data_IF_186372139383
#
_entry.id   IF_186372139383
#
_cell.length_a   1.000
_cell.length_b   1.000
_cell.length_c   1.000
_cell.angle_alpha   90.00
_cell.angle_beta   90.00
_cell.angle_gamma   90.00
#
_symmetry.space_group_name_H-M   'P 1'
#
loop_
_entity.id
_entity.type
_entity.pdbx_description
1 polymer ?
#
# COMPACT_ATOMS: atom_id res chain seq x y z
N UNK A 1 16.21 24.01 2.34
CA UNK A 1 16.27 23.66 3.66
C UNK A 1 15.10 22.43 3.56
N UNK A 2 16.38 21.26 3.48
CA UNK A 2 15.55 20.21 2.65
C UNK A 2 15.04 19.78 4.04
N UNK A 3 13.50 19.55 3.47
CA UNK A 3 12.43 18.59 4.75
C UNK A 3 12.83 17.62 5.09
N UNK A 4 12.65 17.26 6.04
CA UNK A 4 13.15 15.46 6.36
C UNK A 4 11.56 14.88 6.08
N UNK A 5 11.21 14.34 5.00
CA UNK A 5 9.81 13.56 4.58
C UNK A 5 9.95 12.15 5.17
N UNK A 6 11.11 11.56 5.50
CA UNK A 6 10.75 10.43 6.37
C UNK A 6 11.06 10.57 7.61
N UNK A 7 11.06 11.68 8.27
CA UNK A 7 11.38 12.04 9.77
C UNK A 7 9.77 12.17 10.13
N UNK A 8 9.07 12.81 8.81
CA UNK A 8 7.39 13.52 8.99
C UNK A 8 6.61 12.07 8.53
N UNK A 9 6.97 11.17 7.75
CA UNK A 9 6.21 9.90 7.76
C UNK A 9 6.14 9.09 8.89
N UNK A 10 7.62 9.11 9.34
CA UNK A 10 7.98 8.74 10.43
C UNK A 10 6.79 8.71 11.71
N UNK A 11 6.73 10.02 12.10
CA UNK A 11 6.19 10.70 12.52
C UNK A 11 4.60 10.66 12.93
N UNK A 12 3.84 11.24 11.84
CA UNK A 12 2.19 10.68 11.29
C UNK A 12 2.10 9.15 11.26
N UNK A 13 2.66 8.07 11.18
CA UNK A 13 2.42 6.93 11.27
C UNK A 13 2.96 6.51 13.03
N UNK A 14 3.59 7.15 13.97
CA UNK A 14 3.06 7.13 14.84
C UNK A 14 1.96 7.60 15.84
N UNK A 15 1.47 8.71 15.51
CA UNK A 15 0.28 9.38 15.58
C UNK A 15 -1.07 8.85 15.38
N UNK A 16 -1.22 7.99 14.01
CA UNK A 16 -2.17 7.43 13.11
C UNK A 16 -2.00 5.89 14.14
N UNK A 17 -0.85 5.38 14.80
CA UNK A 17 -0.85 4.23 15.32
C UNK A 17 -1.48 4.29 16.76
N UNK A 18 -0.70 5.53 17.58
CA UNK A 18 -1.59 6.08 18.90
C UNK A 18 -2.65 5.81 19.00
N UNK A 19 -3.47 6.89 18.15
CA UNK A 19 -4.90 6.54 18.20
C UNK A 19 -5.68 5.31 17.59
N UNK A 20 -5.18 4.81 16.87
CA UNK A 20 -5.60 3.29 16.52
C UNK A 20 -6.00 2.67 17.72
N UNK A 21 -4.86 2.59 18.77
CA UNK A 21 -4.87 1.87 20.14
C UNK A 21 -5.54 2.27 20.71
N UNK A 22 -5.83 3.61 20.82
CA UNK A 22 -7.11 4.47 21.71
C UNK A 22 -8.39 3.78 21.07
N UNK A 23 -8.97 4.24 19.57
CA UNK A 23 -10.01 3.46 19.62
C UNK A 23 -10.46 2.14 19.85
N UNK A 24 -9.03 1.44 19.28
CA UNK A 24 -9.60 -0.18 19.85
C UNK A 24 -9.75 -0.57 21.09
N UNK A 25 -9.11 0.12 22.35
CA UNK A 25 -9.02 0.29 23.70
C UNK A 25 -10.69 1.02 24.47
N UNK A 26 -11.06 1.87 23.45
CA UNK A 26 -12.40 2.04 23.70
C UNK A 26 -13.52 1.64 23.16
N UNK A 27 -12.96 0.93 22.13
CA UNK A 27 -14.19 -0.41 21.67
C UNK A 27 -14.30 -1.46 22.52
N UNK A 28 -13.32 -2.43 23.28
CA UNK A 28 -13.26 -2.94 24.44
C UNK A 28 -13.75 -2.27 25.78
N UNK A 29 -13.99 -1.19 25.75
CA UNK A 29 -14.57 -0.86 26.92
C UNK A 29 -16.18 -0.59 27.26
N UNK A 30 -16.98 -1.77 27.48
CA UNK A 30 -18.43 -1.93 27.67
C UNK A 30 -18.37 -0.99 29.05
N UNK A 31 -19.95 -0.83 29.37
CA UNK A 31 -20.31 -0.14 30.54
C UNK A 31 -19.53 -0.87 31.57
N UNK A 32 -19.36 -2.10 32.09
CA UNK A 32 -18.57 -2.47 33.25
C UNK A 32 -17.06 -2.75 33.12
N UNK A 33 -16.66 -2.08 32.10
CA UNK A 33 -14.96 -1.62 31.67
C UNK A 33 -14.82 -0.57 31.24
N UNK A 34 -14.56 0.46 32.18
CA UNK A 34 -13.43 1.95 31.87
C UNK A 34 -12.37 1.71 31.47
N UNK A 35 -11.79 2.36 30.62
CA UNK A 35 -10.33 2.36 30.74
C UNK A 35 -9.77 3.02 32.01
N UNK A 36 -8.85 2.12 32.62
CA UNK A 36 -8.61 2.48 33.98
C UNK A 36 -7.55 3.43 33.78
N UNK A 37 -7.69 4.38 35.07
CA UNK A 37 -7.06 6.06 35.33
C UNK A 37 -5.54 5.54 34.85
N UNK A 38 -4.55 4.60 35.17
CA UNK A 38 -3.34 5.23 34.60
C UNK A 38 -2.89 4.27 33.10
N UNK A 39 -4.08 3.90 32.30
CA UNK A 39 -3.94 3.74 30.95
C UNK A 39 -4.57 5.10 29.96
N UNK A 40 -5.65 5.44 30.97
CA UNK A 40 -5.73 7.30 30.33
C UNK A 40 -4.78 8.14 30.15
N UNK A 41 -4.40 7.94 31.21
CA UNK A 41 -3.27 9.17 31.69
C UNK A 41 -2.50 8.81 30.84
N UNK A 42 -1.74 7.25 30.73
CA UNK A 42 -0.25 6.96 29.79
C UNK A 42 -0.63 7.43 28.49
N UNK A 43 -1.91 7.37 27.42
CA UNK A 43 -2.52 7.82 26.49
C UNK A 43 -2.46 9.29 26.32
N UNK A 44 -2.80 10.20 27.32
CA UNK A 44 -2.68 11.36 27.14
C UNK A 44 -1.16 12.19 27.04
N UNK A 45 -0.36 11.60 27.65
CA UNK A 45 0.98 11.78 28.12
C UNK A 45 1.43 11.64 26.58
N UNK A 46 1.83 10.55 26.17
CA UNK A 46 2.10 9.88 24.78
C UNK A 46 1.40 11.19 23.72
N UNK A 47 -0.23 10.95 23.78
CA UNK A 47 -0.57 12.02 22.98
C UNK A 47 0.26 13.15 22.94
N UNK A 48 0.11 13.71 23.92
CA UNK A 48 0.56 15.26 24.53
C UNK A 48 2.66 15.68 23.81
N UNK A 49 2.86 14.75 24.24
CA UNK A 49 4.40 14.66 23.80
C UNK A 49 4.30 14.65 22.24
N UNK A 50 3.42 13.54 21.73
CA UNK A 50 3.21 13.70 19.96
C UNK A 50 3.09 15.11 19.56
N UNK A 51 2.03 15.48 20.12
CA UNK A 51 1.52 17.11 19.78
C UNK A 51 2.62 18.78 19.84
N UNK A 52 3.33 18.16 21.15
CA UNK A 52 4.70 18.90 20.90
C UNK A 52 5.78 18.99 20.35
N UNK A 53 6.29 17.55 19.46
CA UNK A 53 6.64 17.31 18.60
C UNK A 53 6.30 18.20 17.13
N UNK A 54 5.00 18.58 17.15
CA UNK A 54 4.66 19.55 16.10
C UNK A 54 4.92 20.65 16.16
N UNK A 55 6.59 20.73 16.11
CA UNK A 55 7.22 21.89 16.15
C UNK A 55 7.01 22.77 15.17
N UNK A 56 6.41 22.69 13.73
CA UNK A 56 6.57 23.72 12.43
C UNK A 56 5.25 23.56 12.05
N UNK A 57 4.74 24.76 11.51
CA UNK A 57 3.61 24.65 10.59
C UNK A 57 3.74 23.86 9.56
N UNK A 58 4.77 23.12 9.13
CA UNK A 58 4.48 22.68 7.82
C UNK A 58 4.05 20.88 8.03
N UNK A 59 4.23 20.80 9.65
CA UNK A 59 3.68 19.25 9.53
C UNK A 59 2.57 19.26 9.88
N UNK A 60 1.70 20.41 10.29
CA UNK A 60 0.05 20.50 9.90
C UNK A 60 0.03 20.47 8.59
N UNK A 61 0.40 21.31 7.47
CA UNK A 61 0.28 20.95 6.24
C UNK A 61 -0.23 19.00 5.49
N UNK A 62 0.90 18.09 6.11
CA UNK A 62 1.24 16.81 5.58
C UNK A 62 0.05 15.73 6.72
N UNK A 63 -0.31 16.63 7.57
CA UNK A 63 -2.09 16.36 8.32
C UNK A 63 -3.11 16.71 7.47
N UNK A 64 -3.27 17.75 7.00
CA UNK A 64 -4.33 18.00 6.10
C UNK A 64 -4.45 17.29 5.05
N UNK A 65 -3.05 16.58 4.28
CA UNK A 65 -3.07 15.83 3.01
C UNK A 65 -3.07 14.58 2.99
N UNK A 66 -3.12 13.97 4.36
CA UNK A 66 -3.09 12.99 5.30
C UNK A 66 -5.03 12.13 4.48
N UNK A 67 -4.42 10.36 4.05
CA UNK A 67 -5.71 9.89 3.89
C UNK A 67 -6.05 9.07 5.17
N UNK A 68 -5.10 9.12 5.97
CA UNK A 68 -5.74 7.97 6.95
C UNK A 68 -6.75 8.73 7.83
N UNK A 69 -7.73 8.40 7.87
CA UNK A 69 -8.95 8.20 8.93
C UNK A 69 -8.74 8.59 10.48
N UNK A 70 -7.26 8.03 11.10
CA UNK A 70 -7.16 8.38 12.12
C UNK A 70 -6.26 9.61 12.55
N UNK A 71 -6.05 10.19 11.65
CA UNK A 71 -4.85 11.64 11.78
C UNK A 71 -6.22 12.52 11.83
N UNK A 72 -7.42 12.55 11.44
CA UNK A 72 -8.47 13.21 11.49
C UNK A 72 -8.62 13.45 13.34
N UNK A 73 -8.48 12.33 13.86
CA UNK A 73 -9.01 12.67 15.71
C UNK A 73 -7.70 12.92 16.13
N UNK A 74 -6.58 12.85 15.31
CA UNK A 74 -5.34 13.38 16.46
C UNK A 74 -4.86 15.11 15.92
N UNK A 75 -5.56 15.58 14.82
CA UNK A 75 -5.69 16.58 13.89
C UNK A 75 -6.28 17.43 15.07
N UNK A 76 -7.73 17.14 15.51
CA UNK A 76 -8.69 18.08 16.43
C UNK A 76 -7.85 18.54 17.66
N UNK A 77 -7.22 17.33 18.34
CA UNK A 77 -6.28 17.27 19.43
C UNK A 77 -5.25 18.32 19.14
N UNK A 78 -4.25 18.73 18.26
CA UNK A 78 -3.51 19.17 17.50
C UNK A 78 -4.19 20.70 17.99
N UNK A 79 -4.89 21.09 17.47
CA UNK A 79 -5.85 22.50 16.97
C UNK A 79 -6.76 22.75 18.32
N UNK A 80 -7.09 22.01 18.85
CA UNK A 80 -7.04 22.62 20.43
C UNK A 80 -6.55 22.75 21.16
N UNK A 81 -5.21 22.09 21.27
CA UNK A 81 -3.69 22.28 21.59
C UNK A 81 -3.27 23.67 21.82
N UNK A 82 -3.04 23.90 20.32
CA UNK A 82 -2.18 25.05 20.00
C UNK A 82 -3.28 26.29 20.04
N UNK A 83 -4.46 26.11 20.11
CA UNK A 83 -5.52 27.00 19.98
C UNK A 83 -5.81 27.69 21.90
N UNK A 84 -5.45 26.78 22.55
CA UNK A 84 -5.66 26.85 24.56
C UNK A 84 -3.91 27.27 24.31
N UNK A 85 -3.14 27.26 24.01
CA UNK A 85 -1.80 27.63 23.72
C UNK A 85 -1.51 28.79 23.74
N UNK A 86 -2.21 29.57 22.67
CA UNK A 86 -2.16 30.78 22.33
C UNK A 86 -3.06 31.79 23.31
N UNK A 87 -3.81 30.85 24.11
CA UNK A 87 -4.41 31.93 24.94
C UNK A 87 -3.40 31.56 26.42
N UNK A 88 -2.38 31.18 26.38
CA UNK A 88 -1.72 31.19 27.52
C UNK A 88 -1.92 29.95 28.67
N UNK A 89 -2.48 28.77 27.96
CA UNK A 89 -3.50 27.47 28.78
C UNK A 89 -2.55 26.93 28.16
N UNK A 90 -2.19 25.89 28.94
CA UNK A 90 -1.71 24.25 28.39
C UNK A 90 -2.45 23.65 28.39
N UNK A 91 -3.38 22.64 27.43
CA UNK A 91 -3.83 21.59 27.88
C UNK A 91 -3.37 20.03 28.32
N UNK A 92 -3.96 19.57 28.85
CA UNK A 92 -3.80 18.43 29.84
C UNK A 92 -3.82 17.06 28.61
N UNK A 93 -3.26 15.94 29.34
CA UNK A 93 -3.33 15.49 28.44
C UNK A 93 -4.49 14.22 28.62
N UNK A 94 -5.50 14.02 29.83
CA UNK A 94 -6.53 13.98 29.89
C UNK A 94 -7.75 14.67 29.04
N UNK A 95 -7.72 16.23 28.84
CA UNK A 95 -8.23 16.61 27.81
C UNK A 95 -8.02 16.45 26.65
N UNK A 96 -6.70 16.37 25.95
CA UNK A 96 -6.69 16.32 24.61
C UNK A 96 -7.43 14.96 24.52
N UNK A 97 -6.89 13.72 25.20
CA UNK A 97 -7.48 12.24 25.02
C UNK A 97 -9.43 12.64 24.76
N UNK A 98 -9.91 13.51 25.57
CA UNK A 98 -11.37 13.36 25.33
C UNK A 98 -11.62 14.12 23.84
N UNK A 99 -10.90 15.16 23.32
CA UNK A 99 -11.19 15.31 22.34
C UNK A 99 -11.00 14.49 20.99
N UNK A 100 -10.08 13.88 21.00
CA UNK A 100 -9.78 12.39 20.47
C UNK A 100 -10.72 11.42 20.40
N UNK A 101 -11.71 11.01 21.41
CA UNK A 101 -12.06 10.08 21.79
C UNK A 101 -14.02 10.99 21.20
N UNK A 102 -14.11 11.98 21.12
CA UNK A 102 -15.14 12.48 20.88
C UNK A 102 -15.31 12.46 19.35
N UNK A 103 -13.72 13.05 19.12
CA UNK A 103 -13.45 12.60 17.07
C UNK A 103 -13.72 11.55 16.50
N UNK A 104 -13.47 10.47 17.64
CA UNK A 104 -13.63 9.15 16.55
C UNK A 104 -15.15 8.78 17.18
N UNK A 105 -15.87 9.52 17.61
CA UNK A 105 -17.66 9.44 17.82
C UNK A 105 -18.09 9.86 16.58
N UNK A 106 -17.40 10.82 16.24
CA UNK A 106 -18.09 11.93 15.15
C UNK A 106 -18.48 10.98 13.51
N UNK A 107 -19.39 11.86 13.20
CA UNK A 107 -19.79 10.93 11.74
C UNK A 107 -18.71 11.37 10.80
N UNK A 108 -17.95 12.76 10.58
CA UNK A 108 -16.67 12.73 9.99
C UNK A 108 -15.95 11.70 10.01
N UNK A 109 -15.47 10.91 10.95
CA UNK A 109 -14.83 9.60 11.21
C UNK A 109 -15.05 8.67 10.49
N UNK A 110 -16.30 8.50 10.73
CA UNK A 110 -17.10 7.39 10.41
C UNK A 110 -16.78 7.40 9.02
N UNK A 111 -17.60 8.35 8.24
CA UNK A 111 -17.46 8.85 6.51
C UNK A 111 -16.23 8.57 6.23
N UNK A 112 -15.14 8.93 6.54
CA UNK A 112 -13.62 8.75 6.08
C UNK A 112 -12.98 7.38 6.49
N UNK A 113 -13.40 6.82 7.35
CA UNK A 113 -12.77 5.23 7.53
C UNK A 113 -13.99 4.50 6.70
N UNK A 114 -15.21 4.73 6.51
CA UNK A 114 -15.64 3.69 5.65
C UNK A 114 -15.25 4.38 3.88
N UNK A 115 -14.86 5.26 3.44
CA UNK A 115 -14.28 6.00 2.08
C UNK A 115 -13.39 4.88 2.20
N UNK A 116 -12.24 5.17 2.72
CA UNK A 116 -10.99 3.94 2.63
C UNK A 116 -11.19 2.91 2.98
N UNK A 117 -12.64 1.95 3.25
CA UNK A 117 -12.85 0.94 3.73
C UNK A 117 -13.10 0.71 1.82
N UNK A 118 -14.12 1.76 1.59
CA UNK A 118 -14.68 1.02 -0.09
C UNK A 118 -13.63 1.12 -0.99
N UNK A 119 -13.03 2.22 -0.77
CA UNK A 119 -12.25 1.88 -1.79
C UNK A 119 -11.01 1.02 -2.04
N UNK A 120 -10.43 0.52 -0.80
CA UNK A 120 -9.46 -0.77 -0.62
C UNK A 120 -10.51 -1.91 -1.41
N UNK A 121 -11.99 -2.03 -1.06
CA UNK A 121 -12.19 -3.42 -1.53
C UNK A 121 -13.04 -3.38 -2.89
N UNK A 122 -12.67 -1.64 -3.76
CA UNK A 122 -12.91 -1.82 -4.82
C UNK A 122 -11.91 -2.11 -6.00
N UNK A 123 -10.52 -1.46 -4.82
CA UNK A 123 -9.31 -2.01 -5.60
C UNK A 123 -9.07 -3.51 -5.60
N UNK A 124 -8.92 -4.13 -4.45
CA UNK A 124 -9.11 -5.56 -4.21
C UNK A 124 -9.91 -6.03 -5.43
N UNK A 125 -11.07 -5.91 -5.48
CA UNK A 125 -12.13 -6.44 -6.46
C UNK A 125 -11.92 -6.33 -8.02
N UNK A 126 -11.36 -5.08 -8.22
CA UNK A 126 -10.78 -4.81 -9.49
C UNK A 126 -9.00 -5.83 -9.95
N UNK A 127 -8.49 -5.94 -8.56
CA UNK A 127 -7.01 -6.46 -9.32
C UNK A 127 -7.96 -8.29 -9.23
N UNK A 128 -8.65 -8.57 -8.34
CA UNK A 128 -8.88 -10.04 -8.59
C UNK A 128 -9.30 -9.92 -10.12
N UNK A 129 -10.39 -9.28 -10.28
CA UNK A 129 -11.52 -9.73 -11.50
C UNK A 129 -10.50 -9.61 -12.52
N UNK A 130 -9.46 -8.41 -12.48
CA UNK A 130 -8.94 -8.26 -13.51
C UNK A 130 -7.74 -10.09 -14.09
N UNK A 131 -7.24 -10.56 -13.11
CA UNK A 131 -6.86 -11.51 -12.95
C UNK A 131 -7.61 -12.70 -13.21
N UNK A 132 -8.65 -12.73 -13.39
CA UNK A 132 -9.70 -14.28 -13.42
C UNK A 132 -9.76 -13.83 -15.21
N UNK A 133 -10.22 -12.82 -15.32
CA UNK A 133 -10.20 -12.26 -16.80
C UNK A 133 -9.32 -12.60 -18.06
N UNK A 134 -7.55 -12.55 -17.18
CA UNK A 134 -6.74 -12.87 -17.95
C UNK A 134 -6.92 -14.22 -18.11
N UNK A 135 -6.79 -15.09 -16.54
CA UNK A 135 -7.15 -16.40 -16.63
C UNK A 135 -8.22 -17.16 -17.16
N UNK A 136 -9.13 -16.56 -17.64
CA UNK A 136 -10.01 -16.28 -18.85
C UNK A 136 -9.07 -16.76 -20.56
N UNK A 137 -8.67 -15.74 -20.58
CA UNK A 137 -8.23 -15.51 -21.93
C UNK A 137 -6.60 -16.31 -22.32
N UNK A 138 -6.39 -16.61 -21.38
CA UNK A 138 -5.41 -17.65 -21.30
C UNK A 138 -5.18 -18.63 -20.27
N UNK A 139 -5.59 -19.53 -20.97
CA UNK A 139 -5.73 -20.92 -20.16
C UNK A 139 -4.76 -21.81 -19.31
N UNK A 140 -3.11 -21.43 -20.06
CA UNK A 140 -2.01 -21.25 -18.74
C UNK A 140 -1.84 -19.90 -18.75
N UNK A 141 -2.02 -19.15 -17.66
CA UNK A 141 -1.03 -18.02 -17.05
C UNK A 141 0.07 -18.49 -16.18
N UNK A 142 0.57 -17.68 -15.84
CA UNK A 142 1.64 -17.61 -15.06
C UNK A 142 1.49 -15.68 -14.17
N UNK A 143 1.74 -15.83 -13.31
CA UNK A 143 1.95 -14.90 -12.57
C UNK A 143 3.26 -14.70 -11.54
N UNK A 144 4.26 -13.84 -12.06
CA UNK A 144 5.47 -13.63 -11.23
C UNK A 144 5.23 -12.25 -10.33
N UNK A 145 5.63 -12.44 -9.08
CA UNK A 145 5.52 -11.03 -8.22
C UNK A 145 7.27 -11.22 -7.47
N UNK A 146 7.73 -9.63 -7.70
CA UNK A 146 8.22 -8.96 -7.18
C UNK A 146 8.10 -8.25 -6.81
N UNK A 147 9.06 -7.97 -4.99
CA UNK A 147 9.17 -6.65 -4.29
C UNK A 147 10.50 -6.31 -4.46
N UNK A 148 10.73 -4.47 -5.24
CA UNK A 148 11.61 -3.33 -5.65
C UNK A 148 11.52 -2.64 -4.94
N UNK A 149 12.79 -2.40 -4.32
CA UNK A 149 13.30 -1.51 -3.60
C UNK A 149 14.40 -0.52 -3.94
N UNK A 150 15.24 0.31 -3.34
CA UNK A 150 16.31 0.89 -3.22
C UNK A 150 17.08 0.66 -1.98
N UNK A 151 18.43 -0.09 -1.73
CA UNK A 151 19.03 -0.33 -0.85
C UNK A 151 19.91 1.39 -0.47
N UNK A 152 19.57 1.34 1.20
CA UNK A 152 20.00 2.22 2.11
C UNK A 152 21.64 2.45 2.29
N UNK A 153 22.36 3.51 1.59
CA UNK A 153 23.26 4.07 2.21
C UNK A 153 23.92 4.43 0.57
N UNK A 154 23.49 3.98 -0.42
CA UNK A 154 24.01 4.59 -1.89
C UNK A 154 23.44 5.37 -2.49
N UNK A 155 22.58 6.37 -1.67
CA UNK A 155 21.04 7.17 -2.11
C UNK A 155 21.77 8.87 -1.74
N UNK A 156 22.94 8.88 -1.41
CA UNK A 156 23.73 10.28 -1.25
C UNK A 156 23.24 11.49 -2.36
N UNK A 157 23.15 10.78 -3.35
CA UNK A 157 23.48 12.35 -4.19
C UNK A 157 22.06 11.65 -4.96
N UNK A 158 21.00 10.67 -4.75
CA UNK A 158 20.07 10.38 -5.51
C UNK A 158 18.78 10.44 -4.87
N UNK A 159 17.60 10.78 -4.88
CA UNK A 159 16.48 10.75 -4.04
C UNK A 159 15.68 9.64 -5.08
N UNK A 160 15.06 8.68 -4.48
CA UNK A 160 14.45 7.48 -5.07
C UNK A 160 13.08 7.96 -5.11
N UNK A 161 12.18 8.56 -4.50
CA UNK A 161 11.00 9.40 -4.14
C UNK A 161 10.70 10.21 -5.58
N UNK A 162 11.56 10.83 -6.13
CA UNK A 162 11.88 11.25 -7.58
C UNK A 162 12.34 10.95 -8.86
N UNK A 163 12.90 9.51 -8.51
CA UNK A 163 12.75 8.70 -9.96
C UNK A 163 11.87 7.47 -10.00
N UNK A 164 11.52 6.74 -8.87
CA UNK A 164 10.75 5.29 -8.81
C UNK A 164 9.53 5.56 -10.27
N UNK A 165 9.01 6.47 -10.54
CA UNK A 165 7.59 6.56 -11.69
C UNK A 165 8.69 6.41 -12.90
N UNK A 166 9.77 6.89 -13.30
CA UNK A 166 10.23 6.21 -14.52
C UNK A 166 11.26 5.67 -14.22
N UNK A 167 11.91 4.96 -13.35
CA UNK A 167 12.32 3.85 -13.11
C UNK A 167 11.22 2.50 -13.62
N UNK A 168 10.23 2.61 -13.14
CA UNK A 168 8.99 2.09 -13.43
C UNK A 168 8.86 1.58 -14.56
N UNK A 169 8.48 2.95 -15.43
CA UNK A 169 8.45 2.94 -17.26
C UNK A 169 9.55 2.49 -17.79
N UNK A 170 10.59 2.58 -17.05
CA UNK A 170 11.70 2.30 -18.00
C UNK A 170 11.96 0.72 -17.94
N UNK A 171 11.09 -0.48 -16.69
CA UNK A 171 11.29 -1.51 -16.36
C UNK A 171 10.12 -1.74 -17.67
N UNK A 172 9.30 -1.35 -17.44
CA UNK A 172 7.95 -1.76 -18.47
C UNK A 172 8.57 -2.06 -19.85
N UNK A 173 9.00 -0.69 -19.99
CA UNK A 173 10.09 -0.97 -21.66
C UNK A 173 10.91 -2.26 -21.82
N UNK A 174 11.58 -2.82 -20.86
CA UNK A 174 12.61 -3.67 -20.50
C UNK A 174 11.65 -5.17 -20.97
N UNK A 175 10.61 -5.12 -20.21
CA UNK A 175 9.75 -6.26 -20.00
C UNK A 175 9.28 -6.52 -21.33
N UNK A 176 8.55 -5.31 -21.82
CA UNK A 176 7.83 -5.46 -23.42
C UNK A 176 8.80 -5.97 -24.42
N UNK A 177 10.47 -5.50 -24.40
CA UNK A 177 11.36 -5.66 -25.22
C UNK A 177 11.16 -7.15 -25.28
N UNK A 178 11.68 -7.83 -24.16
CA UNK A 178 11.96 -8.89 -23.40
C UNK A 178 10.98 -10.16 -23.54
N UNK A 179 10.08 -9.95 -23.18
CA UNK A 179 8.95 -10.88 -23.09
C UNK A 179 7.75 -10.95 -24.27
N UNK A 180 7.35 -9.86 -24.72
CA UNK A 180 6.14 -9.93 -25.85
C UNK A 180 6.85 -10.96 -26.83
N UNK A 181 5.54 -11.37 -27.05
CA UNK A 181 4.06 -11.41 -27.10
C UNK A 181 3.70 -12.83 -25.30
N UNK A 182 4.54 -12.80 -24.72
CA UNK A 182 4.47 -13.47 -23.79
C UNK A 182 3.61 -13.01 -22.49
N UNK A 183 4.13 -11.46 -22.41
CA UNK A 183 3.92 -10.46 -21.48
C UNK A 183 2.31 -10.31 -22.03
N UNK A 184 1.66 -10.31 -20.98
CA UNK A 184 -0.18 -9.43 -21.04
C UNK A 184 -0.38 -8.93 -20.16
N UNK A 185 -0.20 -8.54 -19.04
CA UNK A 185 -0.57 -8.00 -17.82
C UNK A 185 0.63 -7.41 -16.92
N UNK A 186 -0.07 -6.25 -15.78
CA UNK A 186 0.40 -6.19 -14.71
C UNK A 186 -0.48 -5.79 -13.49
N UNK A 187 -0.01 -5.75 -12.63
CA UNK A 187 -0.45 -4.59 -11.80
C UNK A 187 0.73 -4.02 -10.46
N UNK A 188 1.00 -2.70 -9.85
CA UNK A 188 1.88 -2.73 -9.35
C UNK A 188 1.38 -1.84 -8.17
N UNK A 189 1.77 -1.93 -7.34
CA UNK A 189 1.75 -0.80 -5.53
C UNK A 189 2.69 -0.31 -5.20
N UNK A 190 2.65 0.96 -5.33
CA UNK A 190 4.04 2.18 -4.69
C UNK A 190 3.65 2.01 -3.32
N UNK A 191 4.92 2.06 -2.29
CA UNK A 191 4.50 1.78 -0.50
C UNK A 191 5.55 2.64 -0.44
N UNK A 192 5.41 3.45 0.74
CA UNK A 192 6.41 4.20 1.66
C UNK A 192 6.83 3.86 2.99
N UNK A 193 7.57 2.98 3.27
CA UNK A 193 8.49 2.28 4.26
C UNK A 193 9.29 3.27 5.52
N UNK A 194 9.44 3.82 6.31
CA UNK A 194 10.22 4.73 6.51
C UNK A 194 11.29 4.08 7.01
N UNK A 195 11.20 2.59 6.65
CA UNK A 195 13.34 1.71 6.75
C UNK A 195 13.24 1.33 5.54
N UNK A 196 12.10 1.62 4.02
CA UNK A 196 12.62 1.35 3.21
C UNK A 196 12.78 2.06 2.12
N UNK A 197 12.19 3.17 2.43
CA UNK A 197 11.92 4.29 1.62
C UNK A 197 10.83 4.10 0.63
N UNK A 198 10.75 4.34 -0.36
CA UNK A 198 9.52 4.07 -1.54
C UNK A 198 9.66 2.93 -2.35
N UNK A 199 9.29 2.55 -2.48
CA UNK A 199 9.10 0.90 -2.96
C UNK A 199 8.15 0.33 -3.88
N UNK A 200 8.40 -0.92 -4.46
CA UNK A 200 7.35 -0.99 -5.33
C UNK A 200 6.56 -3.03 -5.09
N UNK A 201 5.22 -2.84 -5.34
CA UNK A 201 4.99 -4.50 -5.22
C UNK A 201 4.48 -4.56 -6.79
N UNK A 202 5.03 -5.66 -7.02
CA UNK A 202 4.95 -5.86 -8.89
C UNK A 202 4.54 -7.51 -8.88
N UNK A 203 2.93 -7.19 -9.73
CA UNK A 203 2.49 -8.72 -9.96
C UNK A 203 2.65 -8.38 -11.79
N UNK A 204 3.28 -9.24 -12.15
CA UNK A 204 3.47 -9.67 -13.60
C UNK A 204 2.81 -10.89 -14.43
N UNK A 205 1.97 -10.74 -15.08
CA UNK A 205 1.11 -11.57 -15.81
C UNK A 205 1.71 -12.05 -17.24
N UNK A 206 1.75 -13.73 -17.49
CA UNK A 206 2.35 -14.00 -18.48
C UNK A 206 1.29 -15.09 -19.09
N UNK A 207 1.31 -15.13 -20.83
CA UNK A 207 0.84 -16.11 -21.50
C UNK A 207 1.93 -17.36 -21.20
N UNK A 208 1.46 -18.68 -19.86
CA UNK A 208 2.42 -19.42 -19.69
C UNK A 208 2.53 -20.44 -20.76
N UNK A 209 2.15 -20.57 -21.81
CA UNK A 209 2.09 -21.25 -23.20
C UNK A 209 3.45 -20.72 -23.98
N UNK A 210 4.12 -19.08 -23.89
CA UNK A 210 4.70 -18.82 -24.56
C UNK A 210 5.94 -18.76 -23.50
N UNK A 211 5.62 -18.90 -22.22
CA UNK A 211 7.19 -18.93 -21.55
C UNK A 211 6.91 -20.34 -20.57
N UNK A 212 8.01 -20.32 -19.47
CA UNK A 212 8.36 -21.06 -18.25
C UNK A 212 9.05 -20.73 -17.58
N UNK A 213 9.24 -21.30 -16.79
CA UNK A 213 10.60 -21.10 -15.09
C UNK A 213 10.14 -19.22 -15.00
N UNK A 214 9.09 -19.72 -14.21
CA UNK A 214 8.45 -18.06 -13.39
C UNK A 214 9.77 -17.86 -12.51
N UNK A 215 10.52 -18.31 -11.29
CA UNK A 215 11.32 -18.18 -10.62
C UNK A 215 12.54 -17.34 -11.78
N UNK A 216 12.94 -18.14 -12.61
CA UNK A 216 14.31 -17.69 -13.59
C UNK A 216 13.69 -16.48 -14.38
N UNK A 217 12.23 -16.52 -14.31
CA UNK A 217 11.80 -14.98 -14.95
C UNK A 217 11.85 -13.70 -14.09
N UNK A 218 11.27 -14.32 -13.10
CA UNK A 218 11.53 -12.95 -11.61
C UNK A 218 12.88 -12.67 -11.40
N UNK A 219 14.18 -13.43 -11.37
CA UNK A 219 15.06 -13.88 -10.87
C UNK A 219 16.21 -12.61 -12.56
N UNK A 220 15.47 -12.92 -13.80
CA UNK A 220 16.06 -11.76 -14.70
C UNK A 220 15.45 -10.29 -14.59
N UNK A 221 14.16 -10.22 -14.04
CA UNK A 221 13.57 -8.84 -14.39
C UNK A 221 13.92 -8.12 -12.90
N UNK A 222 14.15 -9.34 -11.95
CA UNK A 222 14.83 -8.10 -10.54
C UNK A 222 16.14 -8.10 -10.57
N UNK A 223 17.37 -8.92 -11.80
CA UNK A 223 18.53 -8.46 -11.55
C UNK A 223 18.64 -7.43 -12.51
N UNK A 224 17.31 -6.84 -13.81
CA UNK A 224 17.29 -5.86 -14.28
C UNK A 224 16.98 -4.73 -13.68
N UNK A 225 15.88 -4.72 -12.45
CA UNK A 225 15.82 -3.68 -11.82
C UNK A 225 17.40 -3.03 -10.77
N UNK A 226 17.44 -3.95 -10.11
CA UNK A 226 18.71 -3.67 -9.48
C UNK A 226 20.12 -3.35 -10.08
N UNK A 227 20.43 -3.70 -11.06
CA UNK A 227 21.80 -3.52 -12.34
C UNK A 227 21.57 -2.46 -13.03
N UNK A 228 20.55 -2.30 -14.03
CA UNK A 228 20.41 -1.24 -15.31
C UNK A 228 19.45 -0.30 -14.76
N UNK A 229 18.05 -0.41 -14.16
CA UNK A 229 16.96 0.42 -13.93
C UNK A 229 17.87 1.27 -12.57
N UNK A 230 18.29 1.02 -11.54
CA UNK A 230 18.73 1.63 -10.43
C UNK A 230 20.10 1.63 -10.38
N UNK A 231 20.71 1.87 -11.76
CA UNK A 231 22.06 1.98 -11.23
C UNK A 231 22.83 1.24 -10.50
N UNK A 232 22.35 0.15 -9.83
CA UNK A 232 23.55 -0.73 -9.06
C UNK A 232 22.70 -0.33 -7.70
N UNK A 233 22.24 0.15 -7.42
CA UNK A 233 21.10 0.94 -5.63
C UNK A 233 20.13 0.01 -5.70
N UNK A 234 19.63 -0.46 -6.44
CA UNK A 234 18.09 -1.27 -6.32
C UNK A 234 18.26 -2.89 -5.13
N UNK A 235 17.75 -2.65 -4.90
CA UNK A 235 17.71 -4.57 -4.44
C UNK A 235 15.85 -4.82 -4.60
N UNK A 236 15.88 -6.26 -4.91
CA UNK A 236 14.42 -6.82 -4.95
C UNK A 236 14.44 -8.24 -4.31
N UNK A 237 13.44 -8.74 -4.14
CA UNK A 237 12.91 -10.10 -3.19
C UNK A 237 12.15 -11.01 -4.90
N UNK A 238 12.47 -11.72 -4.95
CA UNK A 238 11.38 -12.74 -5.93
C UNK A 238 10.80 -13.98 -5.31
N UNK A 239 9.44 -13.49 -5.21
CA UNK A 239 8.56 -14.34 -4.30
C UNK A 239 8.40 -15.72 -4.99
N UNK A 240 8.77 -15.95 -6.29
CA UNK A 240 8.65 -17.19 -7.05
C UNK A 240 9.48 -18.00 -6.81
N UNK A 241 10.06 -18.40 -5.88
CA UNK A 241 11.25 -19.07 -5.19
C UNK A 241 10.28 -20.21 -5.21
N UNK A 242 11.31 -21.41 -5.58
CA UNK A 242 10.47 -22.93 -4.88
C UNK A 242 9.86 -22.29 -3.11
N UNK A 243 11.08 -22.16 -2.71
CA UNK A 243 11.27 -22.16 -0.92
C UNK A 243 9.88 -21.21 -0.36
N UNK A 244 9.88 -20.15 -1.26
CA UNK A 244 8.66 -19.18 -0.81
C UNK A 244 7.38 -19.67 -1.32
N UNK A 245 7.06 -20.37 -2.17
CA UNK A 245 5.68 -20.45 -2.76
C UNK A 245 5.55 -22.24 -1.73
N UNK A 246 6.41 -22.62 -0.99
CA UNK A 246 6.32 -24.08 -0.06
C UNK A 246 5.78 -23.34 0.91
N UNK A 247 5.61 -22.07 1.66
CA UNK A 247 5.13 -21.62 2.53
C UNK A 247 3.63 -20.74 2.86
N UNK A 248 3.92 -20.99 1.16
CA UNK A 248 1.76 -20.54 0.91
C UNK A 248 1.20 -21.59 1.40
N UNK A 249 0.05 -21.06 1.96
CA UNK A 249 -0.93 -21.88 2.60
C UNK A 249 -1.98 -21.65 1.18
N UNK A 250 -1.97 -20.93 0.17
CA UNK A 250 -2.56 -20.72 -1.08
C UNK A 250 -2.04 -20.06 -1.80
N UNK A 251 -1.30 -20.82 -2.88
CA UNK A 251 0.03 -20.52 -3.93
C UNK A 251 -1.06 -19.55 -4.78
N UNK A 252 -0.65 -18.61 -5.06
CA UNK A 252 -1.46 -17.38 -6.21
C UNK A 252 -0.56 -16.77 -6.99
N UNK A 253 1.07 -17.36 -6.79
CA UNK A 253 1.62 -17.07 -7.80
C UNK A 253 2.37 -18.45 -8.35
N UNK A 254 3.31 -18.32 -9.67
CA UNK A 254 3.82 -19.15 -10.57
C UNK A 254 2.82 -20.00 -11.30
N UNK A 255 2.67 -20.65 -12.19
CA UNK A 255 2.18 -21.26 -13.52
C UNK A 255 0.65 -22.00 -12.95
N UNK A 256 -0.15 -21.76 -13.68
CA UNK A 256 -1.88 -22.08 -13.35
C UNK A 256 -2.83 -22.62 -14.86
N UNK A 257 -3.07 -23.44 -15.21
CA UNK A 257 -3.52 -24.56 -16.31
C UNK A 257 -5.17 -24.73 -15.87
N UNK A 258 -5.42 -24.43 -14.26
CA UNK A 258 -6.73 -24.08 -14.46
C UNK A 258 -7.44 -23.24 -13.19
N UNK A 259 -8.81 -23.17 -13.25
CA UNK A 259 -9.46 -22.19 -11.91
C UNK A 259 -9.69 -23.23 -10.74
N UNK A 260 -8.44 -23.49 -10.05
CA UNK A 260 -9.03 -24.11 -8.92
C UNK A 260 -9.16 -22.95 -7.58
N UNK A 261 -9.40 -23.75 -6.72
CA UNK A 261 -10.13 -23.04 -5.72
C UNK A 261 -8.87 -22.53 -5.14
N UNK A 262 -7.27 -23.17 -5.00
CA UNK A 262 -6.43 -22.33 -4.51
C UNK A 262 -5.36 -21.37 -5.54
N UNK A 263 -5.57 -21.38 -6.44
CA UNK A 263 -5.85 -20.07 -7.77
C UNK A 263 -6.60 -19.25 -7.33
N UNK A 264 -8.00 -19.18 -6.96
CA UNK A 264 -8.70 -18.19 -6.88
C UNK A 264 -8.45 -17.49 -5.04
N UNK A 265 -8.18 -18.52 -3.96
CA UNK A 265 -7.88 -17.73 -3.03
C UNK A 265 -6.59 -17.34 -2.99
N UNK A 266 -5.66 -17.70 -3.62
CA UNK A 266 -4.15 -17.27 -3.58
C UNK A 266 -4.15 -16.00 -4.33
N UNK A 267 -4.90 -15.56 -5.70
CA UNK A 267 -5.05 -14.18 -6.17
C UNK A 267 -5.87 -13.11 -5.47
N UNK A 268 -6.86 -13.59 -4.85
CA UNK A 268 -7.28 -12.82 -3.68
C UNK A 268 -6.79 -12.84 -2.70
N UNK A 269 -5.61 -13.47 -2.41
CA UNK A 269 -4.80 -12.60 -1.17
C UNK A 269 -3.96 -11.74 -1.58
N UNK A 270 -3.22 -12.09 -2.69
CA UNK A 270 -2.53 -10.99 -3.80
C UNK A 270 -2.99 -9.69 -3.35
N UNK A 271 -4.41 -9.86 -4.08
CA UNK A 271 -5.11 -8.27 -4.27
C UNK A 271 -5.38 -7.59 -3.09
N UNK A 272 -5.75 -8.34 -1.76
CA UNK A 272 -5.73 -7.79 -0.68
C UNK A 272 -4.54 -6.97 -0.02
N UNK A 273 -3.58 -7.82 -0.32
CA UNK A 273 -1.96 -7.31 -0.02
C UNK A 273 -1.89 -5.98 -1.24
N UNK A 274 -2.01 -6.26 -2.16
CA UNK A 274 -1.96 -5.09 -2.99
C UNK A 274 -3.14 -3.82 -2.71
N UNK A 275 -3.88 -4.26 -2.11
CA UNK A 275 -5.01 -3.28 -1.89
C UNK A 275 -4.91 -2.28 -0.49
N UNK A 276 -4.36 -2.86 0.28
CA UNK A 276 -4.18 -2.07 1.73
C UNK A 276 -3.55 -0.44 1.48
N UNK A 277 -4.35 0.15 2.08
CA UNK A 277 -3.91 1.71 1.58
C UNK A 277 -2.48 1.70 2.21
N UNK A 278 -1.52 2.75 1.52
CA UNK A 278 -0.59 3.55 1.95
C UNK A 278 -0.97 5.09 2.18
N UNK A 279 -0.80 5.74 3.43
CA UNK A 279 -1.08 6.79 3.27
C UNK A 279 0.08 7.87 2.90
N UNK A 280 1.56 7.46 3.46
CA UNK A 280 2.26 7.88 3.08
C UNK A 280 3.21 8.36 2.06
N UNK A 281 2.80 7.47 0.83
CA UNK A 281 3.37 7.17 -0.40
C UNK A 281 3.37 8.72 -1.37
N UNK A 282 1.78 9.00 -1.20
CA UNK A 282 1.56 9.75 -1.98
C UNK A 282 1.86 11.30 -1.27
N UNK A 283 2.19 11.52 -0.15
CA UNK A 283 3.62 13.03 0.27
C UNK A 283 4.67 12.55 -0.26
N UNK A 284 5.30 11.37 0.16
CA UNK A 284 6.17 10.84 -0.73
C UNK A 284 6.60 11.65 -2.15
N UNK A 285 6.25 11.01 -2.74
CA UNK A 285 6.19 10.47 -4.66
C UNK A 285 5.86 11.60 -5.40
N UNK A 286 6.23 13.00 -5.96
CA UNK A 286 5.53 14.17 -6.51
C UNK A 286 4.92 13.24 -7.85
N UNK A 287 3.84 13.62 -8.00
CA UNK A 287 3.09 13.28 -9.10
C UNK A 287 2.66 11.42 -9.02
N UNK A 288 2.61 10.92 -8.01
CA UNK A 288 1.77 9.95 -7.86
C UNK A 288 0.33 10.05 -7.49
N UNK A 289 -0.53 10.06 -8.66
CA UNK A 289 -1.90 9.71 -8.51
C UNK A 289 -2.38 8.67 -7.86
N UNK A 290 -2.07 7.61 -7.92
CA UNK A 290 -2.33 6.14 -7.40
C UNK A 290 -1.53 5.56 -7.31
N UNK A 291 -1.61 5.14 -5.83
CA UNK A 291 -0.59 4.19 -5.15
C UNK A 291 -0.47 2.50 -6.01
N UNK A 292 -1.93 1.94 -6.22
CA UNK A 292 -2.43 0.92 -7.28
C UNK A 292 -2.41 1.64 -8.47
N UNK A 293 -1.19 0.70 -9.40
CA UNK A 293 -1.81 0.32 -10.94
C UNK A 293 -2.08 -0.62 -11.38
N UNK A 294 -2.62 -0.70 -12.47
CA UNK A 294 -2.56 -2.20 -13.12
C UNK A 294 -2.88 -1.65 -14.87
N UNK A 295 -1.80 -2.62 -15.59
CA UNK A 295 -2.42 -2.22 -17.22
C UNK A 295 -4.15 -2.96 -17.09
N UNK A 296 -4.48 -2.38 -18.50
CA UNK A 296 -5.88 -2.50 -19.12
C UNK A 296 -5.50 -3.87 -19.89
N UNK A 297 -7.33 -4.32 -19.95
CA UNK A 297 -6.89 -5.07 -21.26
C UNK A 297 -6.80 -4.88 -22.61
N UNK A 298 -6.39 -5.14 -23.49
CA UNK A 298 -6.04 -4.45 -25.01
C UNK A 298 -6.86 -5.14 -25.52
N UNK A 299 -7.13 -4.82 -26.90
CA UNK A 299 -8.56 -5.04 -27.38
C UNK A 299 -8.42 -6.42 -28.19
N UNK A 300 -7.75 -7.48 -28.56
CA UNK A 300 -7.73 -8.54 -28.60
C UNK A 300 -8.29 -9.15 -27.37
N UNK A 301 -7.97 -8.62 -26.33
CA UNK A 301 -8.07 -9.38 -24.84
C UNK A 301 -9.57 -9.23 -24.39
N UNK A 302 -9.66 -8.26 -25.04
CA UNK A 302 -11.19 -7.94 -24.73
C UNK A 302 -12.51 -8.67 -25.15
N UNK A 303 -12.14 -8.44 -26.92
CA UNK A 303 -12.44 -9.53 -27.76
C UNK A 303 -13.17 -10.86 -27.48
N UNK A 304 -11.80 -11.35 -26.76
CA UNK A 304 -11.58 -12.71 -26.40
C UNK A 304 -12.41 -13.12 -25.52
N UNK A 305 -12.60 -11.87 -24.21
CA UNK A 305 -12.94 -12.78 -22.99
C UNK A 305 -14.43 -12.31 -23.76
N UNK A 306 -15.19 -11.69 -24.15
CA UNK A 306 -16.45 -11.28 -24.25
C UNK A 306 -17.15 -12.81 -25.00
N UNK A 307 -15.93 -13.61 -26.13
CA UNK A 307 -16.70 -14.34 -26.53
C UNK A 307 -16.62 -15.64 -25.69
N UNK A 308 -15.79 -15.65 -24.75
CA UNK A 308 -15.82 -16.55 -23.38
C UNK A 308 -16.70 -16.75 -22.61
N UNK A 309 -17.46 -15.49 -22.62
CA UNK A 309 -18.48 -15.45 -21.54
C UNK A 309 -19.72 -15.29 -22.33
N UNK A 310 -19.89 -15.16 -23.74
CA UNK A 310 -20.84 -15.40 -24.24
C UNK A 310 -21.14 -16.83 -24.41
N UNK A 311 -20.53 -17.75 -24.60
CA UNK A 311 -20.00 -19.20 -24.87
C UNK A 311 -20.90 -19.75 -23.37
N UNK A 312 -20.30 -19.07 -22.67
CA UNK A 312 -20.69 -19.81 -21.32
C UNK A 312 -22.26 -19.93 -20.73
N UNK A 313 -22.56 -18.19 -21.52
CA UNK A 313 -24.34 -18.59 -21.20
C UNK A 313 -24.77 -19.08 -21.68
N UNK A 314 -24.30 -20.02 -22.87
CA UNK A 314 -25.26 -20.52 -24.03
C UNK A 314 -25.14 -22.02 -23.54
N UNK A 315 -24.15 -22.33 -22.84
CA UNK A 315 -24.28 -23.77 -21.86
C UNK A 315 -25.76 -23.55 -20.78
#
# INVERSE_FOLDING_TARGET
MYFDLPEALSWINKASSLIKAMHAASLISTPRFVLGEAAVHGFGERLKALIEGVAEERWRLLLKESTDPYILPFQAACDHYFTHLAQGREPSGLELMSVVLQALQSPLFALRRDSVRRLRHKVRNSLQQYVHDLKLIYSKLMIVRLDLWYMKGYTRNMLPEQRILEDWERLLRFIAQGFTPAWVGYAVKFEYGPQRGVHAHVMLLFNGREVREDETIGRIIGEHWRQVITDGVGGYFNTNTRAYKAQMEYCGIGTFTSMTDDFQEGVARIADYLAKPDHGVRLAVPGLDRSVRRSYLDGWQRDRLERLQAEACSD
#
